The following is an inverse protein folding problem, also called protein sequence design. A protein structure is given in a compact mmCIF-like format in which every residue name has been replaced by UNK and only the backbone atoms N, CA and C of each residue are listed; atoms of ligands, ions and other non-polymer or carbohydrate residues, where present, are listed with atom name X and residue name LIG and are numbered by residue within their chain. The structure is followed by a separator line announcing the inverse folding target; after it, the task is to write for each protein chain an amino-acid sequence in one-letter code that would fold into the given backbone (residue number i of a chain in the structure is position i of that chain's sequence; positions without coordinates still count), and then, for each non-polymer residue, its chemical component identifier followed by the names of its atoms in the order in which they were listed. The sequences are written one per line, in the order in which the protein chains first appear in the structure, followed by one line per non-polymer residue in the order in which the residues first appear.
data_IF_654191815896
#
_entry.id   IF_654191815896
#
_cell.length_a   1.000
_cell.length_b   1.000
_cell.length_c   1.000
_cell.angle_alpha   90.00
_cell.angle_beta   90.00
_cell.angle_gamma   90.00
#
_symmetry.space_group_name_H-M   'P 1'
#
loop_
_entity.id
_entity.type
_entity.pdbx_description
1 polymer ?
#
# COMPACT_ATOMS: atom_id res chain seq x y z
N UNK A 1 18.39 -24.02 47.81
CA UNK A 1 19.32 -23.18 47.53
C UNK A 1 18.68 -22.54 46.23
N UNK A 2 18.46 -21.25 46.31
CA UNK A 2 17.73 -20.17 45.73
C UNK A 2 17.89 -19.83 44.25
N UNK A 3 17.13 -19.28 43.65
CA UNK A 3 17.46 -18.50 42.11
C UNK A 3 17.85 -17.33 42.01
N UNK A 4 19.06 -16.79 41.65
CA UNK A 4 19.28 -15.24 41.47
C UNK A 4 18.86 -14.83 39.38
N UNK A 5 17.78 -14.25 39.87
CA UNK A 5 17.31 -13.32 38.74
C UNK A 5 18.03 -12.01 38.65
N UNK A 6 18.72 -11.93 38.15
CA UNK A 6 19.49 -10.33 37.43
C UNK A 6 18.49 -9.38 36.82
N UNK A 7 17.75 -8.51 37.82
CA UNK A 7 16.76 -7.91 37.08
C UNK A 7 17.52 -6.18 37.31
N UNK A 8 18.38 -5.30 36.40
CA UNK A 8 18.64 -4.40 36.24
C UNK A 8 17.58 -3.33 36.47
N UNK A 9 17.68 -2.51 37.90
CA UNK A 9 17.16 -1.91 37.94
C UNK A 9 17.24 -0.11 37.79
N UNK A 10 17.29 1.00 37.06
CA UNK A 10 18.30 2.24 36.68
C UNK A 10 17.48 2.93 38.09
N UNK A 11 18.68 3.60 39.32
CA UNK A 11 18.42 4.63 40.29
C UNK A 11 18.46 6.00 39.80
N UNK A 12 16.85 6.44 40.06
CA UNK A 12 16.63 8.31 40.10
C UNK A 12 17.39 8.87 41.42
N UNK A 13 18.50 9.55 41.31
CA UNK A 13 18.92 10.28 42.43
C UNK A 13 17.31 11.16 42.98
N UNK A 14 17.53 11.54 43.95
CA UNK A 14 16.28 12.63 44.57
C UNK A 14 16.18 13.84 44.70
N UNK A 15 14.72 14.25 45.29
CA UNK A 15 14.36 15.95 45.33
C UNK A 15 14.43 16.13 46.63
N UNK A 16 15.80 17.21 47.06
CA UNK A 16 15.48 18.39 47.83
C UNK A 16 14.77 19.48 47.71
N UNK A 17 14.03 19.68 48.66
CA UNK A 17 13.45 21.00 49.71
C UNK A 17 14.37 21.84 50.30
N UNK A 18 14.00 23.12 49.91
CA UNK A 18 14.46 24.21 50.93
C UNK A 18 14.12 25.14 50.19
N UNK A 19 13.14 26.52 51.09
CA UNK A 19 12.80 27.53 51.04
C UNK A 19 13.58 28.41 51.96
N UNK A 20 13.02 29.74 51.90
CA UNK A 20 13.26 31.43 50.90
C UNK A 20 14.07 32.30 51.06
N UNK A 21 14.34 33.10 49.50
CA UNK A 21 15.09 34.18 49.68
C UNK A 21 14.89 35.30 48.65
N UNK A 22 13.97 36.43 49.33
CA UNK A 22 13.55 37.60 48.31
C UNK A 22 14.86 38.12 47.68
N UNK A 23 14.33 38.68 46.39
CA UNK A 23 15.11 39.40 45.66
C UNK A 23 16.00 40.87 45.67
N UNK A 24 17.02 41.46 44.69
CA UNK A 24 16.42 41.54 43.53
C UNK A 24 16.94 41.79 42.55
N UNK A 25 16.77 41.71 41.18
CA UNK A 25 16.74 43.02 40.35
C UNK A 25 17.64 42.93 39.11
N UNK A 26 17.87 42.32 38.13
CA UNK A 26 18.75 42.70 36.61
C UNK A 26 17.58 42.94 35.75
N UNK A 27 17.22 43.98 35.44
CA UNK A 27 16.04 43.88 34.21
C UNK A 27 17.46 44.28 33.09
N UNK A 28 16.86 43.44 32.12
CA UNK A 28 17.70 43.19 30.55
C UNK A 28 16.43 43.57 29.69
N UNK A 29 16.61 44.35 28.41
CA UNK A 29 15.82 44.67 27.41
C UNK A 29 15.16 43.43 26.46
N UNK A 30 13.99 43.37 26.33
CA UNK A 30 13.25 42.44 25.22
C UNK A 30 13.23 43.19 23.94
N UNK A 31 13.44 42.47 22.68
CA UNK A 31 13.58 43.29 21.59
C UNK A 31 12.22 42.71 20.38
N UNK A 32 11.63 43.70 20.89
CA UNK A 32 10.50 44.10 19.58
C UNK A 32 9.43 42.45 19.02
N UNK A 33 8.70 42.58 19.23
CA UNK A 33 7.55 41.61 18.69
C UNK A 33 6.68 42.46 17.24
N UNK A 34 6.96 43.40 17.76
CA UNK A 34 5.92 44.71 16.49
C UNK A 34 6.14 44.58 15.66
N UNK A 35 7.23 44.26 15.08
CA UNK A 35 8.12 44.82 13.65
C UNK A 35 7.83 43.31 12.41
N UNK A 36 7.81 42.43 13.32
CA UNK A 36 7.64 41.24 12.15
C UNK A 36 6.42 41.07 11.49
N UNK A 37 4.99 41.26 12.61
CA UNK A 37 4.04 41.17 12.37
C UNK A 37 3.20 42.36 11.44
N UNK A 38 4.09 43.28 11.12
CA UNK A 38 3.65 44.36 10.01
C UNK A 38 4.21 44.08 9.02
N UNK A 39 5.74 43.25 8.36
CA UNK A 39 5.95 42.94 7.17
C UNK A 39 4.98 41.64 7.00
N UNK A 40 4.81 40.90 7.54
CA UNK A 40 4.07 39.71 7.67
C UNK A 40 2.69 39.97 6.85
N UNK A 41 1.98 41.17 7.46
CA UNK A 41 0.61 41.98 6.86
C UNK A 41 0.77 42.82 5.69
N UNK A 42 2.16 42.93 5.68
CA UNK A 42 2.47 43.84 4.05
C UNK A 42 2.59 42.80 2.83
N UNK A 43 3.40 41.64 3.60
CA UNK A 43 3.78 40.60 2.21
C UNK A 43 2.26 39.88 2.35
N UNK A 44 1.37 39.94 3.02
CA UNK A 44 0.43 39.05 2.68
C UNK A 44 -0.76 40.05 1.60
N UNK A 45 -1.03 41.20 2.02
CA UNK A 45 -1.29 42.08 1.48
C UNK A 45 -0.65 42.51 -0.33
N UNK A 46 0.60 42.64 -0.52
CA UNK A 46 1.25 42.41 -1.85
C UNK A 46 0.82 41.17 -2.68
N UNK A 47 0.82 40.05 -1.79
CA UNK A 47 0.50 38.70 -2.33
C UNK A 47 -0.98 39.15 -3.17
N UNK A 48 -1.88 39.48 -2.49
CA UNK A 48 -3.58 39.26 -2.28
C UNK A 48 -3.57 40.33 -3.35
N UNK A 49 -2.97 41.67 -3.84
CA UNK A 49 -3.03 42.65 -4.57
C UNK A 49 -2.00 41.63 -6.38
N UNK A 50 -1.50 40.93 -6.12
CA UNK A 50 -0.86 40.57 -7.18
C UNK A 50 -1.60 39.59 -7.97
N UNK A 51 -2.39 38.68 -6.77
CA UNK A 51 -3.44 37.82 -7.23
C UNK A 51 -4.45 38.21 -7.80
N UNK A 52 -5.20 39.30 -7.60
CA UNK A 52 -6.37 40.07 -8.14
C UNK A 52 -6.25 41.09 -9.42
N UNK A 53 -4.72 41.41 -9.97
CA UNK A 53 -3.99 42.24 -10.65
C UNK A 53 -3.66 40.91 -12.11
N UNK A 54 -3.13 39.86 -11.26
CA UNK A 54 -3.04 38.23 -12.37
C UNK A 54 -4.30 38.27 -13.03
N UNK A 55 -5.45 37.98 -11.97
CA UNK A 55 -6.70 37.90 -12.35
C UNK A 55 -7.45 38.75 -13.66
N UNK A 56 -7.15 40.08 -13.28
CA UNK A 56 -7.27 41.90 -14.26
C UNK A 56 -6.97 41.18 -15.61
N UNK A 57 -5.57 40.90 -15.52
CA UNK A 57 -4.47 40.79 -16.92
C UNK A 57 -5.73 39.87 -17.61
N UNK A 58 -5.54 38.62 -17.43
CA UNK A 58 -6.38 37.07 -17.72
C UNK A 58 -7.80 37.72 -18.25
N UNK A 59 -8.17 38.41 -17.59
CA UNK A 59 -10.16 38.35 -18.02
C UNK A 59 -10.03 39.84 -19.28
N UNK A 60 -9.50 40.91 -18.78
CA UNK A 60 -8.82 42.23 -19.72
C UNK A 60 -8.25 41.79 -21.25
N UNK A 61 -7.18 40.72 -20.93
CA UNK A 61 -6.16 40.24 -22.26
C UNK A 61 -6.30 38.97 -22.64
N UNK A 62 -7.79 38.73 -22.47
CA UNK A 62 -8.32 37.45 -23.23
C UNK A 62 -9.10 37.78 -24.19
N UNK A 63 -8.44 38.57 -24.92
CA UNK A 63 -9.34 39.24 -26.36
C UNK A 63 -8.91 38.75 -27.89
N UNK A 64 -7.79 37.60 -27.61
CA UNK A 64 -7.21 37.28 -28.95
C UNK A 64 -8.38 36.12 -29.63
N UNK A 65 -8.87 36.81 -30.68
CA UNK A 65 -9.73 35.29 -31.51
C UNK A 65 -9.12 34.62 -31.54
N UNK A 66 -9.58 32.91 -31.42
CA UNK A 66 -8.63 31.90 -31.85
C UNK A 66 -8.72 31.77 -33.56
N UNK A 67 -7.28 32.21 -34.01
CA UNK A 67 -7.18 31.95 -34.79
C UNK A 67 -7.62 30.56 -35.54
N UNK A 68 -8.75 30.07 -36.16
CA UNK A 68 -9.43 29.00 -36.84
C UNK A 68 -7.82 28.74 -37.71
N UNK A 69 -7.37 27.30 -37.01
CA UNK A 69 -6.39 26.69 -37.54
C UNK A 69 -6.72 26.16 -38.88
N UNK A 70 -6.13 26.70 -39.53
CA UNK A 70 -6.10 25.52 -41.10
C UNK A 70 -5.70 24.35 -40.53
N UNK A 71 -6.28 23.16 -41.21
CA UNK A 71 -6.10 22.31 -40.62
C UNK A 71 -5.32 21.42 -42.08
N UNK A 72 -4.56 21.70 -41.96
CA UNK A 72 -3.27 21.62 -42.52
C UNK A 72 -3.83 20.06 -43.78
N UNK A 73 -4.55 19.97 -44.69
CA UNK A 73 -4.86 18.29 -45.15
C UNK A 73 -3.60 18.13 -46.14
N UNK A 74 -2.25 18.02 -45.62
CA UNK A 74 -1.36 16.73 -45.82
C UNK A 74 -2.30 15.88 -46.91
N UNK A 75 -1.76 15.61 -48.35
CA UNK A 75 -1.91 15.00 -49.22
C UNK A 75 -1.92 13.64 -48.16
N UNK A 76 -2.66 12.97 -48.65
CA UNK A 76 -2.49 11.10 -48.16
C UNK A 76 -1.48 10.93 -49.19
N UNK A 77 -0.13 11.10 -48.66
CA UNK A 77 0.59 10.04 -49.77
C UNK A 77 0.57 8.57 -49.13
N UNK A 78 1.59 8.13 -50.19
CA UNK A 78 0.88 6.30 -49.57
C UNK A 78 1.39 6.17 -48.24
N UNK A 79 0.34 5.38 -47.34
CA UNK A 79 0.83 4.94 -45.90
C UNK A 79 2.15 3.79 -45.91
N UNK A 80 3.09 4.38 -45.61
CA UNK A 80 4.79 3.41 -45.25
C UNK A 80 3.91 2.03 -44.53
N UNK A 81 4.73 0.81 -44.56
CA UNK A 81 3.86 -0.07 -43.77
C UNK A 81 4.26 -0.78 -42.41
N UNK A 82 4.29 0.88 -41.56
CA UNK A 82 4.35 1.05 -40.28
C UNK A 82 3.10 2.01 -39.73
N UNK A 83 1.99 2.62 -40.44
CA UNK A 83 0.87 2.75 -40.07
C UNK A 83 -0.02 2.01 -40.10
N UNK A 84 0.25 1.04 -38.90
CA UNK A 84 -1.45 0.25 -38.69
C UNK A 84 -2.46 1.19 -38.73
N UNK A 85 -3.53 1.41 -39.26
CA UNK A 85 -5.11 1.66 -38.88
C UNK A 85 -5.33 1.52 -37.29
N UNK A 86 -5.67 2.76 -36.78
CA UNK A 86 -6.44 2.21 -35.06
C UNK A 86 -7.16 1.44 -35.26
N UNK A 87 -7.91 0.28 -34.23
CA UNK A 87 -8.29 -0.93 -34.50
C UNK A 87 -9.83 -0.35 -34.40
N UNK A 88 -10.59 -0.60 -34.67
CA UNK A 88 -11.76 -0.37 -35.53
C UNK A 88 -12.78 -1.00 -34.19
N UNK A 89 -13.78 -0.17 -33.83
CA UNK A 89 -14.59 -0.42 -32.38
C UNK A 89 -14.85 -1.93 -32.51
N UNK A 90 -14.89 -3.01 -33.31
CA UNK A 90 -15.00 -4.74 -33.40
C UNK A 90 -13.73 -4.92 -32.73
N UNK A 91 -12.59 -4.74 -33.49
CA UNK A 91 -11.43 -4.88 -32.80
C UNK A 91 -11.11 -4.79 -31.60
N UNK A 92 -11.34 -3.50 -30.97
CA UNK A 92 -11.38 -3.23 -29.88
C UNK A 92 -12.09 -3.89 -28.68
N UNK A 93 -13.56 -4.30 -29.14
CA UNK A 93 -14.56 -5.07 -28.84
C UNK A 93 -13.88 -6.30 -28.37
N UNK A 94 -13.49 -6.75 -29.58
CA UNK A 94 -12.70 -8.53 -29.39
C UNK A 94 -11.79 -8.48 -28.28
N UNK A 95 -10.62 -7.47 -28.21
CA UNK A 95 -9.62 -7.26 -27.29
C UNK A 95 -10.21 -6.91 -25.50
N UNK A 96 -11.14 -6.32 -25.80
CA UNK A 96 -11.90 -6.02 -24.51
C UNK A 96 -12.37 -7.59 -23.60
N UNK A 97 -13.07 -8.74 -24.78
CA UNK A 97 -13.25 -9.76 -24.37
C UNK A 97 -12.77 -10.90 -24.60
N UNK A 98 -11.46 -10.53 -24.84
CA UNK A 98 -10.27 -11.86 -25.15
C UNK A 98 -10.04 -12.85 -24.34
N UNK A 99 -10.40 -12.49 -22.53
CA UNK A 99 -10.33 -13.47 -21.55
C UNK A 99 -11.87 -14.30 -21.30
N UNK A 100 -12.82 -13.80 -22.06
CA UNK A 100 -14.00 -14.82 -22.21
C UNK A 100 -14.19 -15.58 -23.12
N UNK A 101 -13.51 -15.77 -24.17
CA UNK A 101 -13.22 -16.65 -25.48
C UNK A 101 -12.23 -17.58 -25.28
N UNK A 102 -11.17 -17.12 -24.17
CA UNK A 102 -9.89 -17.77 -24.05
C UNK A 102 -10.31 -18.85 -23.26
N UNK A 103 -9.71 -20.60 -23.12
CA UNK A 103 -9.79 -21.26 -21.94
C UNK A 103 -8.83 -20.89 -21.41
N UNK A 104 -8.95 -21.14 -19.51
CA UNK A 104 -7.94 -21.00 -18.68
C UNK A 104 -6.37 -21.20 -18.88
N UNK A 105 -5.67 -22.09 -19.86
CA UNK A 105 -4.59 -22.78 -20.43
C UNK A 105 -4.34 -21.31 -21.75
N UNK A 106 -5.14 -20.97 -22.33
CA UNK A 106 -4.69 -19.78 -23.38
C UNK A 106 -4.37 -18.59 -22.40
N UNK A 107 -5.22 -18.01 -21.56
CA UNK A 107 -5.21 -17.07 -20.97
C UNK A 107 -4.25 -16.63 -19.78
N UNK A 108 -3.75 -18.03 -19.29
CA UNK A 108 -2.63 -18.05 -18.79
C UNK A 108 -1.12 -18.32 -19.81
N UNK A 109 -1.47 -18.95 -20.77
CA UNK A 109 0.21 -18.47 -21.51
C UNK A 109 0.61 -17.00 -22.12
N UNK A 110 -1.04 -16.39 -22.23
CA UNK A 110 -0.32 -14.99 -22.57
C UNK A 110 -0.30 -14.09 -20.85
N UNK A 111 -0.42 -14.66 -19.96
CA UNK A 111 0.10 -13.75 -18.54
C UNK A 111 1.44 -14.22 -18.56
N UNK A 112 1.66 -15.42 -19.05
CA UNK A 112 3.26 -16.21 -18.88
C UNK A 112 3.94 -15.32 -19.76
N UNK A 113 3.72 -15.06 -21.05
CA UNK A 113 4.48 -14.93 -22.88
C UNK A 113 4.46 -13.26 -22.16
N UNK A 114 3.84 -11.95 -21.37
CA UNK A 114 3.84 -10.92 -20.99
C UNK A 114 4.92 -10.44 -19.75
N UNK A 115 4.68 -11.59 -18.72
CA UNK A 115 6.13 -11.76 -17.63
C UNK A 115 7.46 -11.51 -18.39
N UNK A 116 8.14 -10.66 -17.18
CA UNK A 116 9.15 -10.50 -17.09
C UNK A 116 10.47 -11.89 -17.03
N UNK A 117 11.50 -11.90 -16.68
CA UNK A 117 12.16 -12.91 -16.62
C UNK A 117 12.03 -13.09 -14.76
N UNK A 118 12.27 -11.75 -13.97
CA UNK A 118 12.13 -11.73 -12.82
C UNK A 118 10.42 -12.02 -11.92
N UNK A 119 9.96 -11.95 -12.96
CA UNK A 119 8.29 -12.23 -12.64
C UNK A 119 7.62 -13.37 -12.66
N UNK A 120 8.53 -13.97 -13.62
CA UNK A 120 7.91 -15.72 -13.87
C UNK A 120 9.17 -16.27 -13.05
N UNK A 121 10.02 -15.90 -12.29
CA UNK A 121 10.83 -16.36 -11.40
C UNK A 121 9.85 -16.38 -9.88
N UNK A 122 9.26 -15.14 -9.31
CA UNK A 122 8.85 -14.64 -8.40
C UNK A 122 7.58 -15.53 -8.84
N UNK A 123 6.84 -15.36 -9.63
CA UNK A 123 5.82 -16.58 -9.57
C UNK A 123 5.81 -18.13 -9.43
N UNK A 124 7.14 -18.56 -9.17
CA UNK A 124 7.57 -19.84 -8.78
C UNK A 124 7.44 -20.00 -6.92
N UNK A 125 7.59 -18.45 -6.71
CA UNK A 125 8.00 -18.73 -4.87
C UNK A 125 6.43 -18.34 -4.15
N UNK A 126 6.46 -18.73 -3.08
CA UNK A 126 5.39 -18.26 -2.12
C UNK A 126 6.66 -18.35 -0.37
N UNK A 127 6.13 -16.98 -0.15
CA UNK A 127 6.90 -16.36 0.68
C UNK A 127 5.74 -16.37 2.54
N UNK A 128 6.94 -16.17 3.14
CA UNK A 128 6.02 -15.89 4.57
C UNK A 128 6.46 -14.53 5.19
N UNK A 129 5.67 -13.83 5.59
CA UNK A 129 6.11 -12.52 6.43
C UNK A 129 6.53 -12.64 7.75
N UNK A 130 7.68 -12.81 8.49
CA UNK A 130 8.12 -12.04 9.66
C UNK A 130 7.22 -11.65 10.97
N UNK A 131 6.54 -10.67 9.89
CA UNK A 131 6.00 -9.39 11.05
C UNK A 131 4.46 -10.50 11.11
N UNK A 132 3.33 -10.10 11.93
CA UNK A 132 2.63 -10.37 11.94
C UNK A 132 0.90 -9.43 11.26
N UNK A 133 1.69 -8.59 10.61
CA UNK A 133 0.36 -7.57 9.58
C UNK A 133 1.73 -7.39 8.61
N UNK A 134 1.12 -6.59 7.73
CA UNK A 134 1.55 -6.29 6.38
C UNK A 134 2.66 -5.32 6.75
N UNK A 135 4.17 -5.38 6.48
CA UNK A 135 5.30 -4.87 6.40
C UNK A 135 5.84 -4.30 5.43
N UNK A 136 7.04 -3.77 5.66
CA UNK A 136 7.90 -3.25 4.58
C UNK A 136 8.70 -4.60 3.89
N UNK A 137 9.20 -5.38 4.57
CA UNK A 137 9.59 -6.30 4.10
C UNK A 137 8.30 -7.21 2.78
N UNK A 138 7.29 -7.69 3.54
CA UNK A 138 6.50 -8.41 2.84
C UNK A 138 5.87 -7.31 1.58
N UNK A 139 6.51 -5.76 1.51
CA UNK A 139 5.71 -4.96 0.68
C UNK A 139 6.81 -5.24 -0.69
N UNK A 140 8.15 -5.36 -0.22
CA UNK A 140 9.45 -5.65 -1.05
C UNK A 140 9.08 -6.99 -1.96
N UNK A 141 8.89 -7.97 -1.11
CA UNK A 141 8.49 -9.38 -1.78
C UNK A 141 7.27 -9.60 -2.54
N UNK A 142 6.37 -8.62 -2.27
CA UNK A 142 5.07 -9.09 -3.16
C UNK A 142 5.70 -7.95 -4.78
N UNK A 143 6.02 -6.57 -4.19
CA UNK A 143 6.06 -5.71 -5.37
C UNK A 143 7.32 -5.57 -6.06
N UNK A 144 8.54 -5.89 -5.25
CA UNK A 144 9.68 -5.79 -6.35
C UNK A 144 10.27 -7.19 -6.73
N UNK A 145 9.97 -8.30 -5.52
CA UNK A 145 9.94 -9.70 -5.55
C UNK A 145 9.31 -10.52 -6.48
N UNK A 146 8.15 -10.24 -7.11
CA UNK A 146 6.68 -10.19 -7.86
C UNK A 146 6.21 -12.19 -7.12
N UNK A 147 6.34 -12.23 -5.88
CA UNK A 147 6.16 -13.77 -5.30
C UNK A 147 4.88 -14.00 -6.05
N UNK A 148 4.67 -15.21 -6.32
CA UNK A 148 3.49 -15.65 -6.85
C UNK A 148 2.24 -16.28 -5.97
N UNK A 149 2.68 -16.31 -4.42
CA UNK A 149 1.93 -16.27 -3.41
C UNK A 149 2.45 -16.42 -1.73
N UNK A 150 1.77 -16.21 -1.13
CA UNK A 150 2.04 -15.71 0.47
C UNK A 150 1.48 -17.24 1.74
N UNK A 151 1.89 -17.43 2.20
CA UNK A 151 1.65 -18.97 3.48
C UNK A 151 1.51 -17.79 4.76
N UNK A 152 0.19 -17.79 5.24
CA UNK A 152 0.18 -17.43 6.91
C UNK A 152 0.59 -18.46 7.95
N UNK A 153 1.06 -17.74 9.14
CA UNK A 153 1.05 -18.87 10.05
C UNK A 153 0.13 -18.20 11.43
N UNK A 154 -0.01 -19.14 12.46
CA UNK A 154 -0.73 -18.64 13.43
C UNK A 154 -0.56 -16.98 14.30
N UNK A 155 0.73 -16.39 14.37
CA UNK A 155 0.87 -15.34 13.78
C UNK A 155 0.43 -14.22 13.50
N UNK A 156 -0.22 -14.43 12.53
CA UNK A 156 -0.76 -13.93 10.91
C UNK A 156 -2.60 -13.56 11.26
N UNK A 157 -2.99 -14.45 11.73
CA UNK A 157 -4.46 -15.26 12.14
C UNK A 157 -4.61 -15.35 13.75
N UNK A 158 -4.37 -14.05 14.66
CA UNK A 158 -4.76 -13.96 15.69
C UNK A 158 -5.87 -13.45 15.90
N UNK A 159 -6.63 -12.70 14.23
CA UNK A 159 -8.06 -12.07 14.44
C UNK A 159 -8.30 -12.03 13.56
N UNK A 160 -9.84 -12.42 12.29
CA UNK A 160 -10.16 -11.88 11.41
C UNK A 160 -9.79 -10.78 10.38
N UNK A 161 -9.74 -9.66 11.35
CA UNK A 161 -9.49 -8.24 11.03
C UNK A 161 -7.86 -7.91 10.71
N UNK A 162 -7.12 -8.56 11.68
CA UNK A 162 -5.62 -9.13 10.94
C UNK A 162 -5.41 -9.69 9.95
N UNK A 163 -6.29 -10.68 9.34
CA UNK A 163 -6.00 -11.77 8.71
C UNK A 163 -6.80 -10.79 7.28
N UNK A 164 -7.94 -9.98 7.52
CA UNK A 164 -8.54 -9.67 6.06
C UNK A 164 -8.04 -8.18 5.78
N UNK A 165 -6.77 -7.29 6.62
CA UNK A 165 -5.98 -6.52 6.43
C UNK A 165 -5.15 -6.90 6.10
N UNK A 166 -4.08 -7.84 6.05
CA UNK A 166 -3.00 -8.23 5.47
C UNK A 166 -3.26 -8.71 4.01
N UNK A 167 -4.33 -9.51 3.82
CA UNK A 167 -4.77 -10.24 2.81
C UNK A 167 -5.14 -9.02 1.67
N UNK A 168 -5.87 -8.37 2.08
CA UNK A 168 -6.82 -7.40 1.39
C UNK A 168 -5.57 -5.64 1.06
N UNK A 169 -4.27 -5.83 1.88
CA UNK A 169 -3.47 -4.93 1.63
C UNK A 169 -1.98 -5.71 0.62
N UNK A 170 -2.39 -6.99 0.79
CA UNK A 170 -1.35 -7.98 -0.12
C UNK A 170 -1.63 -7.83 -1.55
N UNK A 171 -2.99 -8.38 -1.51
CA UNK A 171 -4.16 -8.31 -2.99
C UNK A 171 -3.93 -7.22 -3.16
N UNK A 172 -4.06 -5.62 -3.06
CA UNK A 172 -3.96 -4.59 -3.97
C UNK A 172 -2.37 -4.26 -4.65
N UNK A 173 -1.34 -4.68 -3.68
CA UNK A 173 -0.30 -4.50 -3.80
C UNK A 173 0.44 -5.29 -5.11
N UNK A 174 0.17 -6.73 -4.95
CA UNK A 174 0.60 -7.26 -5.97
C UNK A 174 0.32 -7.32 -7.70
N UNK A 175 0.88 -7.29 -8.61
CA UNK A 175 0.83 -7.19 -9.79
C UNK A 175 -0.22 -8.64 -10.59
N UNK A 176 -0.03 -10.10 -9.68
CA UNK A 176 -0.77 -10.61 -9.90
C UNK A 176 -1.65 -11.13 -8.87
N UNK A 177 -2.98 -11.43 -8.59
CA UNK A 177 -3.00 -11.94 -7.26
C UNK A 177 -2.63 -13.05 -6.53
N UNK A 178 -2.51 -12.80 -5.25
CA UNK A 178 -1.69 -13.93 -4.70
C UNK A 178 -2.88 -15.24 -4.50
N UNK A 179 -1.21 -16.32 -4.45
CA UNK A 179 -2.13 -17.90 -3.73
C UNK A 179 -1.45 -17.56 -2.67
N UNK A 180 -2.99 -17.40 -1.55
CA UNK A 180 -2.69 -17.24 -0.22
C UNK A 180 -3.11 -18.37 0.44
N UNK A 181 -2.12 -18.64 1.46
CA UNK A 181 -2.56 -20.30 1.58
C UNK A 181 -2.00 -20.59 3.57
N UNK A 182 -2.35 -21.53 4.09
CA UNK A 182 -2.16 -21.41 5.16
C UNK A 182 -2.37 -23.27 5.45
N UNK A 183 -1.73 -24.12 6.97
CA UNK A 183 -1.48 -24.93 7.04
C UNK A 183 -2.72 -25.06 7.88
N UNK A 184 -4.16 -25.72 7.80
CA UNK A 184 -4.75 -25.46 8.61
C UNK A 184 -5.61 -27.23 8.28
N UNK A 185 -4.77 -28.17 9.14
CA UNK A 185 -5.47 -29.38 8.99
C UNK A 185 -6.48 -29.71 10.25
N UNK A 186 -6.46 -28.97 11.42
CA UNK A 186 -7.03 -29.66 12.56
C UNK A 186 -6.16 -29.94 13.45
N UNK A 187 -6.93 -30.44 14.40
CA UNK A 187 -6.11 -31.17 15.21
C UNK A 187 -5.56 -30.28 16.70
N UNK A 188 -4.43 -31.05 17.28
CA UNK A 188 -3.94 -29.94 18.22
C UNK A 188 -2.83 -29.22 18.06
N UNK A 189 -2.32 -29.55 16.47
CA UNK A 189 -0.93 -29.22 16.19
C UNK A 189 -1.16 -28.41 14.82
N UNK A 190 -1.90 -28.22 14.28
CA UNK A 190 -1.74 -27.92 12.53
C UNK A 190 -3.09 -27.55 12.50
N UNK A 191 -3.11 -26.33 13.61
CA UNK A 191 -4.52 -25.72 13.26
C UNK A 191 -4.53 -23.92 13.63
N UNK A 192 -4.04 -23.15 12.11
CA UNK A 192 -3.57 -21.86 12.97
C UNK A 192 -4.98 -21.13 12.67
N UNK A 193 -6.15 -21.35 12.46
CA UNK A 193 -7.41 -20.61 12.59
C UNK A 193 -7.97 -20.71 13.92
N UNK A 194 -7.71 -21.00 15.09
CA UNK A 194 -8.42 -21.72 15.79
C UNK A 194 -9.05 -20.24 16.89
N UNK A 195 -7.65 -19.24 16.85
CA UNK A 195 -8.41 -17.97 17.44
C UNK A 195 -9.80 -17.26 16.44
N UNK A 196 -9.73 -17.87 15.24
CA UNK A 196 -10.66 -17.40 14.33
C UNK A 196 -12.12 -18.18 14.47
N UNK A 197 -11.97 -19.44 14.38
CA UNK A 197 -13.31 -20.22 14.26
C UNK A 197 -13.74 -21.34 15.26
N UNK A 198 -12.72 -21.16 16.12
CA UNK A 198 -12.18 -22.22 17.45
C UNK A 198 -11.56 -23.63 17.03
N UNK A 199 -11.12 -24.54 17.77
CA UNK A 199 -10.49 -25.66 17.50
C UNK A 199 -11.53 -26.77 16.86
N UNK A 200 -10.81 -27.30 15.43
CA UNK A 200 -11.49 -28.55 14.72
C UNK A 200 -10.48 -29.98 15.13
N UNK A 201 -11.85 -30.98 14.85
CA UNK A 201 -10.83 -32.00 14.73
C UNK A 201 -9.75 -32.13 13.74
N UNK A 202 -8.28 -33.27 14.18
CA UNK A 202 -7.64 -32.97 12.94
C UNK A 202 -7.60 -34.49 11.86
N UNK A 203 -6.87 -35.43 11.71
CA UNK A 203 -6.76 -36.56 10.68
C UNK A 203 -7.17 -37.33 11.88
N UNK A 204 -6.63 -37.68 12.28
CA UNK A 204 -6.13 -38.65 13.63
C UNK A 204 -7.88 -38.94 14.35
N UNK A 205 -8.03 -37.46 15.01
CA UNK A 205 -9.32 -37.59 15.75
C UNK A 205 -10.59 -38.02 14.82
N UNK A 206 -10.62 -37.64 13.48
CA UNK A 206 -11.30 -37.81 12.52
C UNK A 206 -11.51 -39.19 12.40
N UNK A 207 -10.41 -40.12 11.71
CA UNK A 207 -9.74 -41.66 11.86
C UNK A 207 -10.51 -42.57 13.00
N UNK A 208 -10.29 -41.50 13.96
CA UNK A 208 -10.67 -42.72 15.68
C UNK A 208 -12.17 -42.68 15.49
N UNK A 209 -12.64 -41.30 15.10
CA UNK A 209 -14.35 -41.20 15.34
C UNK A 209 -15.41 -42.59 14.21
N UNK A 210 -14.40 -42.97 13.61
CA UNK A 210 -15.42 -43.93 12.38
C UNK A 210 -16.68 -43.25 11.61
N UNK A 211 -17.03 -41.33 11.67
CA UNK A 211 -17.45 -40.79 11.14
C UNK A 211 -17.14 -39.87 10.25
N UNK A 212 -17.66 -39.86 8.78
CA UNK A 212 -17.14 -39.29 8.04
C UNK A 212 -17.65 -37.53 8.14
N UNK A 213 -18.71 -37.05 9.08
CA UNK A 213 -19.25 -36.41 9.51
C UNK A 213 -18.98 -35.69 10.31
N UNK A 214 -17.53 -36.03 11.44
CA UNK A 214 -17.40 -35.34 12.57
C UNK A 214 -16.29 -34.24 12.47
N UNK A 215 -16.27 -33.90 11.80
CA UNK A 215 -15.09 -32.46 11.02
C UNK A 215 -16.38 -31.25 10.99
N UNK A 216 -17.70 -31.53 10.85
CA UNK A 216 -18.89 -30.63 10.06
C UNK A 216 -19.38 -29.66 11.57
#
# INVERSE_FOLDING_TARGET
MPKDAERSQIVLPPKAKGEPGQDPALHGPRPRRRRIGLFLSLALVALATLVVLTSLLIHFGSTRPLALGKQSTLPAGPLGSFIKPPYNASQVNALTHLGDRMTYKQLAILYVAHMSLDEKLGQLIMTESEQNAYSDDLDYMVTQLHVGGMIMYDSHLQTTSQARATTSQTQKRAKIPLLISVDEEGGAYVNRLEHIYGSRPGPWEISQSGNLNFDR
#
